data_IF_772173848760
#
_entry.id   IF_772173848760
#
_cell.length_a   1.000
_cell.length_b   1.000
_cell.length_c   1.000
_cell.angle_alpha   90.00
_cell.angle_beta   90.00
_cell.angle_gamma   90.00
#
_symmetry.space_group_name_H-M   'P 1'
#
loop_
_entity.id
_entity.type
_entity.pdbx_description
1 polymer ?
#
# COMPACT_ATOMS: atom_id res chain seq x y z
N UNK A 1 17.50 2.81 -19.82
CA UNK A 1 17.01 3.39 -18.51
C UNK A 1 15.81 3.34 -18.89
N UNK A 2 14.65 2.72 -18.79
CA UNK A 2 13.47 3.29 -19.02
C UNK A 2 13.02 4.25 -18.75
N UNK A 3 12.24 5.53 -20.01
CA UNK A 3 12.07 6.70 -19.51
C UNK A 3 10.24 6.37 -18.55
N UNK A 4 10.85 6.56 -17.24
CA UNK A 4 9.52 6.63 -16.79
C UNK A 4 8.73 8.14 -16.93
N UNK A 5 7.46 8.02 -18.11
CA UNK A 5 6.72 9.60 -18.07
C UNK A 5 6.19 9.41 -16.75
N UNK A 6 6.34 9.72 -15.35
CA UNK A 6 5.28 9.80 -14.65
C UNK A 6 4.63 11.13 -14.98
N UNK A 7 3.29 10.92 -15.38
CA UNK A 7 2.35 11.76 -15.78
C UNK A 7 1.47 11.56 -14.23
N UNK A 8 0.91 12.91 -13.62
CA UNK A 8 0.62 13.31 -13.18
C UNK A 8 -0.83 12.34 -12.72
N UNK A 9 -0.85 11.99 -11.27
CA UNK A 9 -2.42 11.09 -11.33
C UNK A 9 -3.19 12.23 -11.20
N UNK A 10 -4.79 12.16 -11.54
CA UNK A 10 -5.74 13.16 -11.75
C UNK A 10 -6.58 13.11 -10.57
N UNK A 11 -5.89 13.01 -9.24
CA UNK A 11 -6.52 12.97 -8.02
C UNK A 11 -7.79 13.92 -7.89
N UNK A 12 -8.77 13.68 -7.38
CA UNK A 12 -9.69 14.76 -7.04
C UNK A 12 -9.78 14.25 -5.05
N UNK A 13 -10.34 15.78 -4.61
CA UNK A 13 -10.30 15.81 -2.89
C UNK A 13 -12.32 15.39 -3.04
N UNK A 14 -12.45 14.59 -2.30
CA UNK A 14 -13.23 13.59 -2.16
C UNK A 14 -13.83 14.37 -0.67
N UNK A 15 -13.17 14.48 0.21
CA UNK A 15 -13.43 15.13 2.07
C UNK A 15 -11.86 15.64 2.39
N UNK A 16 -12.31 16.28 3.37
CA UNK A 16 -11.47 16.48 4.09
C UNK A 16 -11.70 17.49 5.42
N UNK A 17 -10.62 17.05 6.50
CA UNK A 17 -11.17 17.60 7.83
C UNK A 17 -9.48 18.33 8.24
N UNK A 18 -9.61 19.39 9.56
CA UNK A 18 -8.60 19.67 9.95
C UNK A 18 -7.16 19.46 9.61
N UNK A 19 -6.97 18.00 10.01
CA UNK A 19 -6.07 17.29 10.02
C UNK A 19 -5.96 15.99 9.27
N UNK A 20 -7.06 15.93 7.61
CA UNK A 20 -7.14 14.98 7.18
C UNK A 20 -7.29 15.70 5.64
N UNK A 21 -6.92 14.61 4.78
CA UNK A 21 -7.82 14.64 3.26
C UNK A 21 -7.82 13.68 2.58
N UNK A 22 -8.70 13.30 1.79
CA UNK A 22 -9.03 11.90 1.50
C UNK A 22 -9.31 12.24 -0.03
N UNK A 23 -8.44 12.00 -1.21
CA UNK A 23 -8.64 12.19 -2.67
C UNK A 23 -8.76 10.62 -3.41
N UNK A 24 -9.58 10.58 -4.25
CA UNK A 24 -10.09 9.47 -5.54
C UNK A 24 -8.93 9.89 -6.31
N UNK A 25 -8.61 8.15 -7.23
CA UNK A 25 -8.77 8.58 -8.73
C UNK A 25 -8.90 7.00 -8.91
N UNK A 26 -9.35 7.08 -10.54
CA UNK A 26 -9.50 5.81 -10.71
C UNK A 26 -8.67 5.74 -12.31
N UNK A 27 -8.59 4.18 -12.83
CA UNK A 27 -8.33 3.52 -14.34
C UNK A 27 -9.20 2.44 -14.37
N UNK A 28 -8.59 1.82 -15.71
CA UNK A 28 -9.83 0.51 -16.30
C UNK A 28 -9.56 -0.17 -15.29
N UNK A 29 -8.94 -0.22 -14.09
CA UNK A 29 -9.11 -1.68 -13.43
C UNK A 29 -8.92 -1.09 -12.01
N UNK A 30 -8.67 0.18 -11.84
CA UNK A 30 -8.25 0.13 -10.16
C UNK A 30 -9.22 1.03 -9.99
N UNK A 31 -9.55 1.40 -8.63
CA UNK A 31 -9.93 2.93 -8.45
C UNK A 31 -9.01 3.12 -7.09
N UNK A 32 -8.81 3.91 -6.71
CA UNK A 32 -7.43 4.33 -5.47
C UNK A 32 -8.16 5.14 -4.51
N UNK A 33 -7.77 5.19 -3.43
CA UNK A 33 -7.96 6.32 -2.74
C UNK A 33 -6.33 7.05 -1.85
N UNK A 34 -6.12 8.00 -1.81
CA UNK A 34 -5.05 8.53 -0.97
C UNK A 34 -5.48 9.82 0.20
N UNK A 35 -5.31 8.50 1.42
CA UNK A 35 -5.60 9.66 2.66
C UNK A 35 -4.14 9.81 3.09
N UNK A 36 -4.65 11.12 3.30
CA UNK A 36 -3.53 11.99 4.19
C UNK A 36 -3.51 12.43 5.52
N UNK A 37 -2.91 11.88 6.62
CA UNK A 37 -2.91 12.43 7.68
C UNK A 37 -1.80 12.62 8.50
N UNK A 38 -1.92 13.96 8.99
CA UNK A 38 -0.01 14.42 9.87
C UNK A 38 1.08 14.01 9.34
N UNK A 39 1.42 13.99 7.97
CA UNK A 39 2.06 13.91 6.87
C UNK A 39 2.68 12.43 6.04
N UNK A 40 1.29 11.88 6.43
CA UNK A 40 1.43 10.20 6.48
C UNK A 40 0.59 9.99 4.59
N UNK A 41 0.38 9.58 4.09
CA UNK A 41 -0.03 9.75 2.88
C UNK A 41 0.12 8.17 2.61
N UNK A 42 -1.61 7.57 2.88
CA UNK A 42 -2.02 5.62 2.50
C UNK A 42 -2.69 6.17 1.44
N UNK A 43 -2.16 5.12 0.66
CA UNK A 43 -2.26 4.59 -0.84
C UNK A 43 -3.22 3.44 -0.92
N UNK A 44 -4.66 3.38 -1.00
CA UNK A 44 -5.25 1.87 -0.88
C UNK A 44 -5.89 1.89 -2.26
N UNK A 45 -6.31 0.87 -3.22
CA UNK A 45 -7.01 0.14 -4.09
C UNK A 45 -8.24 -0.74 -4.11
N UNK A 46 -9.32 -0.59 -4.85
CA UNK A 46 -10.00 -1.50 -4.92
C UNK A 46 -10.26 -1.75 -6.64
N UNK A 47 -10.50 -3.32 -6.71
CA UNK A 47 -9.80 -3.69 -7.97
C UNK A 47 -9.91 -4.98 -8.27
N UNK A 48 -10.00 -5.62 -9.16
CA UNK A 48 -9.94 -7.27 -9.83
C UNK A 48 -8.50 -7.84 -9.35
N UNK A 49 -8.99 -8.84 -8.30
CA UNK A 49 -7.79 -9.57 -7.76
C UNK A 49 -6.64 -10.75 -8.50
N UNK A 50 -7.39 -11.19 -10.04
CA UNK A 50 -6.64 -11.11 -11.30
C UNK A 50 -7.06 -11.22 -12.00
N UNK A 51 -6.40 -10.19 -13.36
CA UNK A 51 -6.72 -10.43 -14.41
C UNK A 51 -8.09 -10.94 -15.19
N UNK A 52 -9.30 -10.45 -15.27
CA UNK A 52 -10.37 -11.36 -16.13
C UNK A 52 -10.79 -12.02 -14.81
N UNK A 53 -11.03 -12.04 -13.78
CA UNK A 53 -11.97 -12.56 -12.83
C UNK A 53 -13.33 -11.31 -12.22
N UNK A 54 -14.05 -11.85 -11.96
CA UNK A 54 -15.35 -11.00 -11.27
C UNK A 54 -15.02 -10.43 -10.01
N UNK A 55 -14.18 -11.43 -8.89
CA UNK A 55 -13.91 -10.85 -8.01
C UNK A 55 -12.99 -9.89 -7.17
N UNK A 56 -13.77 -8.75 -6.59
CA UNK A 56 -13.02 -7.87 -6.74
C UNK A 56 -12.74 -7.51 -4.85
N UNK A 57 -11.49 -7.03 -4.61
CA UNK A 57 -10.98 -6.98 -3.41
C UNK A 57 -10.50 -5.61 -2.92
N UNK A 58 -9.93 -4.96 -2.01
CA UNK A 58 -9.70 -3.93 -1.30
C UNK A 58 -8.25 -4.02 -0.56
N UNK A 59 -7.48 -3.34 -0.62
CA UNK A 59 -5.51 -3.36 -0.19
C UNK A 59 -5.69 -1.94 -0.01
N UNK A 60 -4.76 -2.31 1.10
CA UNK A 60 -3.50 -1.15 1.58
C UNK A 60 -2.31 -1.74 1.00
N UNK A 61 -2.39 -0.66 -0.47
CA UNK A 61 -0.99 -0.69 -1.00
C UNK A 61 0.49 0.05 -0.30
N UNK A 62 0.45 0.79 0.16
CA UNK A 62 1.46 1.98 1.00
C UNK A 62 1.06 2.64 2.05
N UNK A 63 2.10 3.31 2.25
CA UNK A 63 2.31 4.41 3.11
C UNK A 63 3.28 5.14 2.85
N UNK A 64 3.27 6.21 2.71
CA UNK A 64 4.21 7.50 2.28
C UNK A 64 4.39 8.47 3.00
N UNK A 65 5.78 9.50 3.08
CA UNK A 65 5.76 10.69 3.62
C UNK A 65 5.68 11.43 2.36
N UNK A 66 4.98 11.20 1.26
CA UNK A 66 4.96 12.35 0.37
C UNK A 66 3.72 11.87 -0.53
N UNK A 67 3.34 12.92 -1.58
CA UNK A 67 2.46 12.82 -2.91
C UNK A 67 3.17 12.04 -3.67
N UNK A 68 3.87 12.64 -3.41
CA UNK A 68 5.20 12.58 -4.67
C UNK A 68 5.77 10.71 -4.69
N UNK A 69 5.86 10.53 -3.80
CA UNK A 69 5.85 9.14 -3.36
C UNK A 69 4.77 7.93 -3.99
N UNK A 70 3.85 8.38 -3.67
CA UNK A 70 2.54 7.76 -3.94
C UNK A 70 2.35 7.82 -5.96
N UNK A 71 2.74 9.06 -6.30
CA UNK A 71 2.80 9.13 -7.91
C UNK A 71 4.34 7.79 -8.47
N UNK A 72 5.38 8.19 -7.81
CA UNK A 72 6.21 6.87 -8.35
C UNK A 72 5.79 5.75 -8.36
N UNK A 73 5.37 5.73 -7.24
CA UNK A 73 4.73 4.15 -7.19
C UNK A 73 3.37 3.54 -7.78
N UNK A 74 2.27 4.44 -7.84
CA UNK A 74 1.65 3.94 -9.52
C UNK A 74 2.10 4.04 -10.61
N UNK A 75 3.43 4.77 -10.69
CA UNK A 75 3.70 5.12 -12.48
C UNK A 75 4.96 3.50 -12.50
N UNK A 76 5.62 3.30 -11.22
CA UNK A 76 6.10 1.79 -11.41
C UNK A 76 5.26 0.40 -11.66
N UNK A 77 4.07 1.34 -10.78
CA UNK A 77 3.02 -0.20 -10.75
C UNK A 77 1.84 -0.33 -11.78
N UNK A 78 2.22 0.49 -12.87
CA UNK A 78 1.08 0.73 -13.68
C UNK A 78 0.03 -0.61 -13.80
N UNK A 79 0.73 -1.34 -14.78
CA UNK A 79 0.02 -2.60 -15.27
C UNK A 79 -0.48 -3.64 -13.96
N UNK A 80 -0.16 -3.43 -12.82
CA UNK A 80 -0.65 -4.25 -11.80
C UNK A 80 0.06 -4.15 -10.52
N UNK A 81 -0.88 -3.12 -9.64
CA UNK A 81 -0.23 -2.54 -8.48
C UNK A 81 -0.17 -3.70 -7.20
N UNK A 82 -0.93 -4.94 -7.77
CA UNK A 82 -1.03 -6.06 -6.83
C UNK A 82 0.07 -7.09 -7.05
N UNK A 83 1.16 -7.11 -7.99
CA UNK A 83 2.35 -7.23 -7.95
C UNK A 83 3.36 -7.47 -6.68
N UNK A 84 3.02 -6.11 -6.31
CA UNK A 84 3.83 -6.12 -4.93
C UNK A 84 3.44 -6.17 -3.72
N UNK A 85 3.73 -6.63 -2.83
CA UNK A 85 3.15 -6.61 -1.45
C UNK A 85 1.89 -5.83 -1.09
N UNK A 86 1.07 -6.29 -0.88
CA UNK A 86 -0.83 -5.80 -1.06
C UNK A 86 -1.47 -6.22 0.34
N UNK A 87 -1.66 -5.65 0.86
CA UNK A 87 -2.23 -6.39 2.60
C UNK A 87 -3.49 -6.11 2.07
N UNK A 88 -4.70 -7.53 2.00
CA UNK A 88 -6.37 -7.99 1.51
C UNK A 88 -6.52 -7.31 2.38
N UNK A 89 -7.68 -6.40 2.96
CA UNK A 89 -8.79 -5.97 4.11
C UNK A 89 -9.94 -6.68 3.90
N UNK A 90 -10.63 -6.91 4.81
CA UNK A 90 -12.08 -7.60 5.02
C UNK A 90 -12.60 -6.60 4.67
N UNK A 91 -12.73 -5.04 4.94
CA UNK A 91 -13.84 -3.95 4.75
C UNK A 91 -13.96 -3.92 3.37
N UNK A 92 -15.17 -3.18 2.97
CA UNK A 92 -15.69 -2.56 1.88
C UNK A 92 -15.20 -1.70 1.38
N UNK A 93 -15.41 -1.15 0.37
CA UNK A 93 -14.64 0.27 -0.46
C UNK A 93 -15.99 0.93 -0.37
N UNK A 94 -15.80 2.43 0.32
CA UNK A 94 -14.34 2.75 0.65
C UNK A 94 -13.90 2.45 1.16
N UNK A 95 -12.65 2.18 1.71
CA UNK A 95 -11.64 1.83 2.66
C UNK A 95 -11.68 2.69 4.26
N UNK A 96 -11.94 3.67 3.68
CA UNK A 96 -11.58 4.90 4.66
C UNK A 96 -12.81 4.94 5.37
N UNK A 97 -13.35 5.60 6.22
CA UNK A 97 -15.06 6.00 6.74
C UNK A 97 -15.10 7.27 7.52
N UNK A 98 -15.37 7.70 7.07
CA UNK A 98 -15.64 9.20 8.09
C UNK A 98 -17.25 10.07 7.71
N UNK A 99 -17.42 11.33 8.71
CA UNK A 99 -18.56 11.62 9.31
C UNK A 99 -18.49 13.12 9.45
N UNK A 100 -19.17 13.82 8.63
CA UNK A 100 -18.92 15.36 9.07
C UNK A 100 -17.76 15.69 9.16
N UNK A 101 -17.33 15.71 8.47
CA UNK A 101 -15.36 16.28 8.41
C UNK A 101 -14.94 15.45 8.89
N UNK A 102 -15.09 14.55 10.04
CA UNK A 102 -14.61 13.90 11.24
C UNK A 102 -13.94 12.11 10.65
N UNK A 103 -12.55 11.86 10.65
CA UNK A 103 -12.23 10.71 10.28
C UNK A 103 -12.78 9.58 11.33
N UNK A 104 -13.31 8.79 11.31
CA UNK A 104 -13.99 7.61 12.23
C UNK A 104 -12.97 6.35 12.20
N UNK A 105 -12.62 5.59 10.82
CA UNK A 105 -11.81 4.48 10.84
C UNK A 105 -10.98 4.33 9.27
N UNK A 106 -10.12 4.04 9.52
CA UNK A 106 -8.90 3.71 8.37
C UNK A 106 -8.31 2.53 8.56
N UNK A 107 -8.01 1.76 7.74
CA UNK A 107 -6.51 0.75 7.76
C UNK A 107 -5.36 1.02 7.80
N UNK A 108 -4.69 1.02 9.14
CA UNK A 108 -3.35 1.31 9.39
C UNK A 108 -2.18 -0.42 8.03
N UNK A 109 -1.12 0.58 8.46
CA UNK A 109 -0.30 -0.44 7.66
C UNK A 109 0.27 -1.56 8.43
N UNK A 110 -0.64 -2.24 8.86
CA UNK A 110 -0.55 -3.43 9.65
C UNK A 110 -1.37 -4.49 9.11
N UNK A 111 -0.45 -5.93 9.25
CA UNK A 111 -1.18 -6.93 8.76
C UNK A 111 -0.23 -8.14 7.67
N UNK A 112 -0.48 -8.88 7.34
CA UNK A 112 0.20 -9.85 6.67
C UNK A 112 -0.28 -9.36 4.68
N UNK A 113 0.96 -8.97 4.23
CA UNK A 113 1.01 -8.61 2.81
C UNK A 113 1.80 -9.66 2.17
N UNK A 114 0.97 -10.19 0.90
CA UNK A 114 0.85 -11.19 -0.25
C UNK A 114 1.58 -10.75 -1.20
N UNK A 115 2.30 -11.73 -1.47
CA UNK A 115 2.74 -11.46 -3.25
C UNK A 115 3.38 -12.86 -3.61
N UNK A 116 2.66 -12.78 -4.15
CA UNK A 116 2.61 -14.82 -5.13
C UNK A 116 2.51 -15.85 -4.13
N UNK A 117 3.48 -16.70 -3.55
CA UNK A 117 3.76 -17.41 -2.29
C UNK A 117 4.29 -17.10 -1.81
N UNK A 118 4.88 -15.36 -1.41
CA UNK A 118 5.72 -15.19 -0.22
C UNK A 118 4.78 -14.06 0.89
N UNK A 119 4.97 -13.92 1.67
CA UNK A 119 4.37 -12.68 2.22
C UNK A 119 4.82 -12.05 2.99
N UNK A 120 5.20 -10.50 3.55
CA UNK A 120 5.62 -10.18 4.55
C UNK A 120 4.28 -9.75 5.92
N UNK A 121 4.87 -9.74 7.00
CA UNK A 121 4.45 -9.34 8.45
C UNK A 121 4.43 -8.21 8.69
N UNK A 122 3.98 -7.73 9.39
CA UNK A 122 3.97 -6.19 10.08
C UNK A 122 2.93 -5.99 11.05
N UNK A 123 3.83 -6.52 12.83
CA UNK A 123 2.95 -6.29 13.83
C UNK A 123 3.30 -5.82 14.67
N UNK A 124 2.60 -5.10 15.36
CA UNK A 124 3.04 -3.98 16.48
C UNK A 124 3.44 -4.37 17.62
N UNK A 125 4.24 -4.20 18.40
CA UNK A 125 4.88 -5.04 19.37
C UNK A 125 4.42 -4.17 20.76
N UNK A 126 4.59 -4.73 22.01
CA UNK A 126 4.08 -3.71 23.05
C UNK A 126 4.75 -2.52 23.84
N UNK A 127 6.10 -2.29 22.70
CA UNK A 127 6.60 -0.73 22.62
C UNK A 127 6.03 -0.19 21.68
N UNK A 128 5.47 -0.34 21.25
CA UNK A 128 4.77 0.25 20.34
C UNK A 128 5.04 0.82 18.68
N UNK A 129 6.40 0.20 19.02
CA UNK A 129 7.03 0.05 17.20
C UNK A 129 6.59 -1.30 16.45
N UNK A 130 6.60 -1.24 15.00
CA UNK A 130 6.34 -2.60 13.82
C UNK A 130 7.51 -3.72 13.83
N UNK A 131 7.60 -4.33 13.92
CA UNK A 131 7.65 -5.78 13.45
C UNK A 131 7.98 -6.28 12.31
N UNK A 132 9.31 -6.29 11.46
CA UNK A 132 8.61 -6.61 9.87
C UNK A 132 8.98 -7.99 10.13
N UNK A 133 8.22 -8.77 9.28
CA UNK A 133 8.97 -10.39 9.24
C UNK A 133 8.69 -10.36 7.65
N UNK A 134 9.62 -11.33 6.90
CA UNK A 134 9.62 -11.75 5.35
C UNK A 134 9.09 -13.68 5.74
N UNK A 135 8.42 -13.73 4.73
CA UNK A 135 7.53 -15.40 4.97
C UNK A 135 7.65 -15.99 3.60
N UNK A 136 8.33 -17.30 3.52
CA UNK A 136 8.71 -18.18 2.49
C UNK A 136 8.12 -19.67 2.77
N UNK A 137 6.84 -19.85 2.65
CA UNK A 137 6.76 -21.58 3.32
C UNK A 137 6.69 -21.24 5.30
N UNK A 138 7.55 -22.00 5.13
CA UNK A 138 7.90 -22.41 6.79
C UNK A 138 8.49 -21.06 7.79
N UNK A 139 9.07 -20.62 6.60
CA UNK A 139 10.54 -19.79 7.26
C UNK A 139 10.28 -18.27 7.36
N UNK A 140 10.74 -17.91 8.58
CA UNK A 140 10.48 -16.52 8.93
C UNK A 140 11.73 -15.96 9.06
N UNK A 141 11.85 -15.06 8.76
CA UNK A 141 13.16 -14.00 8.41
C UNK A 141 12.64 -12.76 9.00
N UNK A 142 13.57 -12.11 10.20
CA UNK A 142 13.08 -10.54 10.74
C UNK A 142 14.00 -9.62 9.70
N UNK A 143 12.87 -9.08 9.74
CA UNK A 143 13.77 -7.91 8.49
C UNK A 143 14.14 -6.86 9.58
N UNK A 144 13.55 -6.29 10.72
CA UNK A 144 13.83 -5.48 11.85
C UNK A 144 12.44 -5.18 12.65
N UNK A 145 12.60 -4.19 13.54
CA UNK A 145 12.10 -3.13 14.22
C UNK A 145 11.95 -1.56 13.39
N UNK A 146 10.53 -1.06 13.09
CA UNK A 146 10.64 0.07 12.74
C UNK A 146 9.94 1.15 13.88
N UNK A 147 10.03 1.99 13.85
CA UNK A 147 9.27 2.99 14.78
C UNK A 147 8.08 3.49 14.15
N UNK A 148 7.64 3.70 12.91
CA UNK A 148 6.49 4.32 12.38
C UNK A 148 6.14 3.12 10.81
N UNK A 149 5.07 3.33 10.34
CA UNK A 149 4.33 2.75 9.08
C UNK A 149 4.94 2.79 8.11
N UNK A 150 5.59 4.00 7.83
CA UNK A 150 6.41 4.52 6.25
C UNK A 150 7.81 4.28 6.94
N UNK A 151 8.52 3.57 7.76
CA UNK A 151 9.60 2.79 7.93
C UNK A 151 9.04 1.25 7.82
N UNK A 152 8.38 0.71 7.85
CA UNK A 152 8.01 -0.60 7.71
C UNK A 152 7.81 -0.76 6.02
N UNK A 153 6.93 -0.26 5.87
CA UNK A 153 6.00 0.24 4.42
C UNK A 153 7.85 0.35 3.42
N UNK A 154 8.51 1.14 3.80
CA UNK A 154 10.03 1.25 2.90
C UNK A 154 10.13 0.16 3.12
N UNK A 155 10.95 -0.75 4.46
CA UNK A 155 11.41 -2.09 5.11
C UNK A 155 10.91 -3.06 3.71
N UNK A 156 9.46 -3.23 3.59
CA UNK A 156 9.13 -4.50 3.12
C UNK A 156 9.01 -4.38 1.65
N UNK A 157 9.21 -2.75 0.89
CA UNK A 157 9.82 -2.52 -0.24
C UNK A 157 10.96 -2.76 -0.51
N UNK A 158 11.83 -2.32 0.23
CA UNK A 158 13.41 -2.52 0.03
C UNK A 158 13.47 -4.01 -0.22
N UNK A 159 13.25 -4.50 0.72
CA UNK A 159 13.36 -6.17 0.49
C UNK A 159 12.85 -6.90 -0.78
N UNK A 160 11.81 -6.40 -0.52
CA UNK A 160 10.82 -6.94 -2.00
C UNK A 160 11.77 -6.25 -3.48
N UNK A 161 12.26 -5.50 -3.53
CA UNK A 161 12.92 -4.89 -4.39
C UNK A 161 14.35 -5.54 -4.85
N UNK A 162 14.69 -5.43 -3.37
CA UNK A 162 16.03 -6.00 -3.94
C UNK A 162 16.27 -7.84 -3.97
N UNK A 163 14.92 -8.19 -4.04
CA UNK A 163 15.16 -9.54 -4.46
C UNK A 163 14.32 -10.14 -5.82
N UNK A 164 13.62 -9.06 -6.14
CA UNK A 164 13.19 -9.10 -7.44
C UNK A 164 14.54 -8.61 -8.32
N UNK A 165 14.87 -7.55 -8.11
CA UNK A 165 16.34 -7.62 -9.14
C UNK A 165 17.82 -8.29 -8.80
N UNK A 166 17.71 -9.27 -7.29
CA UNK A 166 18.62 -10.04 -7.61
C UNK A 166 17.93 -11.71 -8.59
N UNK A 167 16.33 -11.76 -8.58
CA UNK A 167 16.19 -12.80 -10.08
C UNK A 167 16.35 -12.46 -11.14
N UNK A 168 18.00 -12.39 -11.63
CA UNK A 168 18.36 -12.12 -12.74
C UNK A 168 18.91 -13.75 -13.56
N UNK A 169 18.22 -14.96 -13.29
CA UNK A 169 18.26 -16.26 -14.13
C UNK A 169 16.46 -16.47 -14.37
N UNK A 170 16.31 -15.83 -15.18
CA UNK A 170 14.53 -16.53 -15.57
C UNK A 170 15.22 -16.52 -16.91
#
# INVERSE_FOLDING_TARGET
>A
MRKLAINATPWQLISSGESWALSECANSHFNYLSLTIEDRHYLYAEGQIEFGQDERGVWVLGVFDSSEQIQMFLALHTDNPLKVPALRIESGWPAVQYNEGELESYPTYQGVYRVGFKSYRVTPTESGTLLVEYIDGYKAELLGECDGEVEACLKVYSHFDARTRGCKMC
#
